data_IF_601954160562
#
_entry.id   IF_601954160562
#
_cell.length_a   1.000
_cell.length_b   1.000
_cell.length_c   1.000
_cell.angle_alpha   90.00
_cell.angle_beta   90.00
_cell.angle_gamma   90.00
#
_symmetry.space_group_name_H-M   'P 1'
#
loop_
_entity.id
_entity.type
_entity.pdbx_description
1 polymer ?
#
# COMPACT_ATOMS: atom_id res chain seq x y z
N UNK A 1 -37.37 -0.29 -10.41
CA UNK A 1 -35.89 0.09 -11.32
C UNK A 1 -34.93 -0.37 -9.47
N UNK A 2 -34.35 -1.17 -9.96
CA UNK A 2 -33.74 -1.51 -8.79
C UNK A 2 -32.05 -0.77 -8.09
N UNK A 3 -31.71 -0.44 -6.95
CA UNK A 3 -30.52 -0.13 -6.72
C UNK A 3 -29.21 -0.57 -7.64
N UNK A 4 -29.04 -1.76 -7.80
CA UNK A 4 -28.15 -2.54 -8.98
C UNK A 4 -28.03 -1.68 -10.29
N UNK A 5 -29.35 -1.24 -10.65
CA UNK A 5 -29.31 -0.46 -11.85
C UNK A 5 -28.91 1.29 -11.82
N UNK A 6 -28.69 1.70 -11.06
CA UNK A 6 -28.57 2.86 -10.37
C UNK A 6 -26.96 3.09 -10.14
N UNK A 7 -26.41 2.00 -9.83
CA UNK A 7 -24.91 1.68 -9.55
C UNK A 7 -24.50 1.75 -10.72
N UNK A 8 -24.86 0.93 -11.54
CA UNK A 8 -24.31 0.65 -12.62
C UNK A 8 -24.34 1.92 -14.02
N UNK A 9 -25.27 2.73 -13.69
CA UNK A 9 -25.60 3.78 -14.61
C UNK A 9 -24.79 4.85 -14.17
N UNK A 10 -24.77 5.13 -12.54
CA UNK A 10 -23.49 5.92 -12.43
C UNK A 10 -22.29 5.56 -12.58
N UNK A 11 -22.12 4.82 -12.90
CA UNK A 11 -20.27 3.96 -12.84
C UNK A 11 -20.03 4.41 -14.05
N UNK A 12 -20.93 4.21 -15.10
CA UNK A 12 -20.86 4.24 -16.52
C UNK A 12 -21.08 5.81 -17.10
N UNK A 13 -21.72 6.89 -16.26
CA UNK A 13 -21.33 8.20 -16.42
C UNK A 13 -20.37 9.28 -15.96
N UNK A 14 -19.75 8.35 -14.31
CA UNK A 14 -18.38 8.86 -14.28
C UNK A 14 -17.24 8.08 -15.24
N UNK A 15 -17.05 6.75 -15.86
CA UNK A 15 -16.11 6.54 -16.40
C UNK A 15 -16.03 7.38 -18.00
N UNK A 16 -17.40 7.45 -18.53
CA UNK A 16 -17.45 8.71 -19.52
C UNK A 16 -17.03 9.94 -19.30
N UNK A 17 -17.53 10.65 -18.37
CA UNK A 17 -16.80 12.25 -17.65
C UNK A 17 -15.51 12.37 -17.69
N UNK A 18 -14.47 11.10 -16.86
CA UNK A 18 -13.45 11.25 -16.64
C UNK A 18 -12.63 10.61 -18.07
N UNK A 19 -13.57 9.68 -18.77
CA UNK A 19 -12.87 9.67 -20.30
C UNK A 19 -11.53 8.07 -19.41
N UNK A 20 -12.32 7.89 -19.14
CA UNK A 20 -11.44 6.26 -18.41
C UNK A 20 -12.44 5.28 -19.13
N UNK A 21 -11.32 4.38 -19.82
CA UNK A 21 -11.92 2.79 -20.03
C UNK A 21 -11.12 1.78 -18.88
N UNK A 22 -11.90 1.19 -18.40
CA UNK A 22 -11.60 -0.25 -17.27
C UNK A 22 -10.54 -0.89 -17.79
N UNK A 23 -9.66 -1.72 -17.05
CA UNK A 23 -8.44 -2.55 -18.08
C UNK A 23 -9.32 -3.81 -18.05
N UNK A 24 -9.25 -4.06 -19.52
CA UNK A 24 -10.06 -5.17 -20.44
C UNK A 24 -9.55 -6.66 -19.61
N UNK A 25 -8.36 -6.88 -19.10
CA UNK A 25 -7.06 -7.86 -18.85
C UNK A 25 -7.71 -8.40 -17.45
N UNK A 26 -8.55 -7.78 -16.99
CA UNK A 26 -9.02 -7.97 -15.16
C UNK A 26 -10.51 -8.69 -15.66
N UNK A 27 -11.14 -8.77 -16.70
CA UNK A 27 -11.94 -8.99 -17.07
C UNK A 27 -11.98 -10.97 -17.43
N UNK A 28 -10.96 -11.64 -16.96
CA UNK A 28 -10.30 -12.94 -17.33
C UNK A 28 -10.94 -13.14 -15.52
N UNK A 29 -11.35 -12.14 -14.96
CA UNK A 29 -11.65 -12.63 -13.26
C UNK A 29 -13.03 -12.00 -12.73
N UNK A 30 -14.05 -12.36 -13.09
CA UNK A 30 -15.32 -11.27 -12.64
C UNK A 30 -15.30 -10.69 -11.68
N UNK A 31 -15.11 -11.31 -10.39
CA UNK A 31 -14.96 -10.52 -8.61
C UNK A 31 -13.37 -9.66 -8.97
N UNK A 32 -12.50 -9.63 -9.54
CA UNK A 32 -11.31 -8.78 -9.79
C UNK A 32 -12.02 -7.67 -10.75
N UNK A 33 -12.49 -7.99 -11.44
CA UNK A 33 -13.45 -6.74 -12.40
C UNK A 33 -13.91 -6.17 -11.56
N UNK A 34 -15.10 -6.53 -10.91
CA UNK A 34 -16.19 -5.93 -10.32
C UNK A 34 -15.49 -5.03 -8.98
N UNK A 35 -14.64 -5.67 -8.57
CA UNK A 35 -13.39 -4.39 -7.44
C UNK A 35 -12.57 -3.60 -8.15
N UNK A 36 -12.04 -4.09 -9.70
CA UNK A 36 -11.42 -2.46 -10.37
C UNK A 36 -12.65 -1.73 -10.10
N UNK A 37 -13.75 -1.97 -11.07
CA UNK A 37 -15.37 -0.80 -11.35
C UNK A 37 -15.49 -0.48 -10.30
N UNK A 38 -15.64 -0.95 -9.03
CA UNK A 38 -15.79 -0.85 -7.70
C UNK A 38 -14.74 0.82 -6.95
N UNK A 39 -14.22 0.36 -6.99
CA UNK A 39 -12.54 1.10 -6.90
C UNK A 39 -12.40 2.27 -7.94
N UNK A 40 -12.91 2.11 -9.50
CA UNK A 40 -12.73 3.66 -9.84
C UNK A 40 -13.92 4.39 -9.87
N UNK A 41 -14.67 3.20 -9.42
CA UNK A 41 -15.97 4.52 -9.02
C UNK A 41 -16.11 5.50 -7.65
N UNK A 42 -15.34 4.54 -7.04
CA UNK A 42 -15.11 5.51 -5.61
C UNK A 42 -13.67 6.76 -5.67
N UNK A 43 -12.95 6.29 -6.48
CA UNK A 43 -12.25 7.72 -6.72
C UNK A 43 -12.67 8.68 -7.77
N UNK A 44 -13.40 8.31 -8.84
CA UNK A 44 -13.77 9.20 -9.90
C UNK A 44 -15.20 9.83 -8.86
N UNK A 45 -16.03 9.84 -8.06
CA UNK A 45 -16.58 10.16 -7.11
C UNK A 45 -15.93 11.39 -6.08
N UNK A 46 -15.38 11.35 -5.67
CA UNK A 46 -14.75 12.38 -4.92
C UNK A 46 -13.85 13.51 -6.15
N UNK A 47 -13.23 13.08 -6.60
CA UNK A 47 -12.76 13.72 -7.77
C UNK A 47 -14.07 14.51 -8.39
N UNK A 48 -15.27 14.10 -8.61
CA UNK A 48 -16.80 14.71 -9.57
C UNK A 48 -16.62 15.48 -8.32
N UNK A 49 -16.48 16.37 -7.40
CA UNK A 49 -17.20 17.09 -6.25
C UNK A 49 -15.89 18.30 -5.39
N UNK A 50 -14.89 18.41 -6.46
CA UNK A 50 -13.73 19.22 -6.03
C UNK A 50 -12.39 18.86 -7.33
N UNK A 51 -11.95 19.87 -7.38
CA UNK A 51 -10.68 20.00 -7.91
C UNK A 51 -8.96 19.95 -6.97
N UNK A 52 -8.09 20.03 -7.77
CA UNK A 52 -6.70 20.44 -7.25
C UNK A 52 -6.28 18.59 -6.05
N UNK A 53 -5.48 19.64 -5.40
CA UNK A 53 -5.07 18.34 -4.17
C UNK A 53 -5.95 18.10 -3.35
N UNK A 54 -7.23 18.89 -2.59
CA UNK A 54 -7.82 18.65 -2.02
C UNK A 54 -8.99 17.00 -2.37
N UNK A 55 -9.22 17.36 -3.73
CA UNK A 55 -10.17 15.83 -4.36
C UNK A 55 -9.36 15.19 -4.24
N UNK A 56 -7.92 15.41 -4.76
CA UNK A 56 -7.29 14.17 -5.04
C UNK A 56 -6.98 13.25 -3.13
N UNK A 57 -6.48 13.85 -2.42
CA UNK A 57 -6.39 13.74 -1.00
C UNK A 57 -7.65 12.83 -0.12
N UNK A 58 -8.82 13.64 -0.67
CA UNK A 58 -10.54 12.80 -0.56
C UNK A 58 -10.19 11.08 -1.16
N UNK A 59 -10.03 11.33 -2.63
CA UNK A 59 -9.79 10.36 -3.24
C UNK A 59 -8.86 8.98 -3.05
N UNK A 60 -8.03 9.53 -2.46
CA UNK A 60 -7.04 8.59 -1.65
C UNK A 60 -7.55 7.79 -0.40
N UNK A 61 -7.93 8.89 0.20
CA UNK A 61 -8.92 8.67 1.48
C UNK A 61 -9.87 7.31 0.94
N UNK A 62 -10.46 7.78 0.38
CA UNK A 62 -12.23 7.17 -0.09
C UNK A 62 -11.57 5.34 -0.55
N UNK A 63 -10.24 5.66 -1.21
CA UNK A 63 -9.87 4.11 -2.14
C UNK A 63 -8.81 3.22 -0.63
N UNK A 64 -8.61 3.99 0.25
CA UNK A 64 -7.63 3.50 1.36
C UNK A 64 -9.06 3.02 2.12
N UNK A 65 -9.69 3.45 2.56
CA UNK A 65 -10.70 3.03 3.15
C UNK A 65 -11.66 1.38 3.08
N UNK A 66 -11.94 2.02 1.60
CA UNK A 66 -12.29 0.61 0.65
C UNK A 66 -11.50 -0.48 0.37
N UNK A 67 -10.32 -0.17 0.50
CA UNK A 67 -9.26 -1.84 0.70
C UNK A 67 -9.09 -2.25 2.27
N UNK A 68 -9.15 -1.30 3.06
CA UNK A 68 -9.78 -1.88 4.54
C UNK A 68 -11.06 -2.85 4.66
N UNK A 69 -12.30 -2.01 3.56
CA UNK A 69 -13.36 -2.75 4.27
C UNK A 69 -13.41 -4.04 3.39
N UNK A 70 -12.64 -3.99 2.34
CA UNK A 70 -12.45 -5.31 1.72
C UNK A 70 -11.59 -6.09 2.20
N UNK A 71 -10.42 -5.32 2.98
CA UNK A 71 -9.55 -6.84 3.54
C UNK A 71 -10.36 -7.62 4.63
N UNK A 72 -11.08 -6.69 5.37
CA UNK A 72 -12.34 -6.96 6.66
C UNK A 72 -13.34 -7.87 6.05
N UNK A 73 -13.60 -7.87 4.89
CA UNK A 73 -14.46 -9.76 4.57
C UNK A 73 -13.99 -10.41 3.65
N UNK A 74 -12.45 -10.45 3.95
CA UNK A 74 -11.75 -11.74 3.28
C UNK A 74 -11.96 -12.94 5.19
N UNK A 75 -11.60 -13.52 4.59
CA UNK A 75 -12.28 -15.04 5.91
C UNK A 75 -10.36 -14.74 6.56
N UNK A 76 -10.62 -14.76 7.74
CA UNK A 76 -9.22 -15.00 9.04
C UNK A 76 -8.71 -16.04 9.19
N UNK A 77 -9.48 -17.11 8.89
CA UNK A 77 -8.36 -18.56 8.99
C UNK A 77 -9.26 -19.38 7.32
N UNK A 78 -7.70 -19.84 7.49
CA UNK A 78 -7.43 -20.81 5.77
C UNK A 78 -6.57 -21.86 6.24
N UNK A 79 -6.79 -22.92 5.12
CA UNK A 79 -6.25 -23.98 4.96
C UNK A 79 -5.10 -23.59 3.63
N UNK A 80 -4.25 -24.69 4.31
CA UNK A 80 -2.54 -24.38 4.17
C UNK A 80 -1.48 -25.67 3.85
N UNK A 81 -0.88 -26.38 2.82
CA UNK A 81 -0.25 -27.13 2.89
C UNK A 81 1.33 -27.35 4.26
N UNK A 82 0.63 -28.67 4.94
CA UNK A 82 1.37 -28.23 6.33
C UNK A 82 3.28 -28.39 6.04
N UNK A 83 3.60 -28.17 6.12
CA UNK A 83 4.97 -27.60 5.55
C UNK A 83 5.73 -28.35 6.98
N UNK A 84 5.43 -29.39 7.90
CA UNK A 84 6.24 -30.00 8.99
C UNK A 84 5.28 -31.94 8.54
N UNK A 85 4.63 -31.86 7.76
CA UNK A 85 4.04 -33.26 6.87
C UNK A 85 4.84 -34.14 5.88
N UNK A 86 4.93 -35.25 6.70
CA UNK A 86 5.48 -36.23 5.90
C UNK A 86 4.47 -36.76 4.38
N UNK A 87 3.08 -36.09 4.12
CA UNK A 87 2.66 -36.57 2.96
C UNK A 87 1.90 -35.43 2.56
N UNK A 88 2.31 -34.97 1.33
CA UNK A 88 1.79 -33.40 0.53
C UNK A 88 0.35 -33.29 0.81
N UNK A 89 -0.79 -34.23 1.12
CA UNK A 89 -2.13 -33.90 1.39
C UNK A 89 -2.78 -33.10 2.57
N UNK A 90 -1.59 -33.53 3.35
CA UNK A 90 -2.39 -32.75 4.67
C UNK A 90 -1.88 -31.87 4.73
N UNK A 91 -2.84 -30.89 4.97
CA UNK A 91 -3.08 -29.13 5.96
C UNK A 91 -3.35 -29.00 7.06
N UNK A 92 -3.12 -27.79 7.17
CA UNK A 92 -3.10 -27.14 8.53
C UNK A 92 -4.16 -25.80 8.26
N UNK A 93 -4.50 -25.33 8.97
CA UNK A 93 -5.90 -24.59 9.24
C UNK A 93 -4.91 -23.24 10.16
N UNK A 94 -4.82 -22.74 9.39
CA UNK A 94 -4.26 -21.29 10.27
C UNK A 94 -4.70 -20.33 10.12
N UNK A 95 -4.97 -19.53 11.26
CA UNK A 95 -5.24 -18.12 11.15
C UNK A 95 -4.32 -16.85 11.11
N UNK A 96 -5.34 -15.81 10.56
CA UNK A 96 -4.58 -14.46 10.26
C UNK A 96 -3.79 -13.93 11.28
N UNK A 97 -2.07 -13.74 11.20
CA UNK A 97 -1.59 -13.36 12.66
C UNK A 97 -1.61 -12.02 12.38
N UNK A 98 -1.98 -11.55 12.28
CA UNK A 98 -2.07 -9.48 11.83
C UNK A 98 -2.72 -8.87 12.47
N UNK A 99 -2.64 -8.75 13.58
CA UNK A 99 -3.50 -7.63 14.62
C UNK A 99 -3.44 -6.67 14.61
N UNK A 100 -4.12 -5.93 15.70
CA UNK A 100 -3.48 -4.15 16.26
C UNK A 100 -2.35 -4.63 17.19
N UNK A 101 -1.23 -4.10 16.83
CA UNK A 101 -0.05 -3.83 17.79
C UNK A 101 0.84 -5.01 17.18
N UNK A 102 0.40 -5.91 15.82
CA UNK A 102 1.72 -6.68 15.75
C UNK A 102 2.46 -5.76 14.93
N UNK A 103 3.57 -5.40 14.86
CA UNK A 103 4.67 -4.30 14.15
C UNK A 103 5.42 -4.92 13.48
N UNK A 104 5.65 -6.05 13.12
CA UNK A 104 6.63 -6.32 12.12
C UNK A 104 6.63 -6.44 11.02
N UNK A 105 5.73 -6.12 9.97
CA UNK A 105 5.69 -5.49 8.99
C UNK A 105 5.99 -4.13 9.00
N UNK A 106 6.25 -3.23 10.02
CA UNK A 106 6.87 -1.95 9.89
C UNK A 106 8.13 -2.21 9.69
N UNK A 107 9.08 -2.63 9.73
CA UNK A 107 10.67 -3.00 9.29
C UNK A 107 10.41 -3.25 7.70
N UNK A 108 9.65 -3.51 7.31
CA UNK A 108 9.18 -3.44 5.44
C UNK A 108 9.54 -2.19 5.34
N UNK A 109 10.75 -2.35 3.90
CA UNK A 109 10.85 -0.76 3.17
C UNK A 109 9.50 -1.25 1.75
N UNK A 110 8.74 -0.23 2.09
CA UNK A 110 7.77 -0.01 1.11
C UNK A 110 7.59 1.27 0.35
N UNK A 111 6.80 1.11 -0.82
CA UNK A 111 6.65 2.04 -2.13
C UNK A 111 5.08 2.71 -1.66
N UNK A 112 5.03 3.28 -2.49
CA UNK A 112 3.72 4.49 -2.43
C UNK A 112 4.15 5.24 -3.57
N UNK A 113 3.11 5.77 -4.05
CA UNK A 113 2.66 6.59 -5.45
C UNK A 113 2.80 7.92 -4.67
N UNK A 114 3.07 9.12 -5.28
CA UNK A 114 2.69 10.25 -4.88
C UNK A 114 1.90 11.06 -4.49
N UNK A 115 0.46 10.62 -4.81
CA UNK A 115 -0.66 10.85 -4.29
C UNK A 115 -0.65 10.08 -2.60
N UNK A 116 -0.33 8.90 -2.66
CA UNK A 116 -0.42 8.31 -1.01
C UNK A 116 0.43 8.97 0.10
N UNK A 117 1.31 8.98 -1.07
CA UNK A 117 2.49 10.00 0.08
C UNK A 117 2.02 11.59 0.79
N UNK A 118 1.19 12.45 -0.45
CA UNK A 118 0.89 13.43 0.09
C UNK A 118 -0.41 13.67 0.98
N UNK A 119 -1.27 12.84 0.70
CA UNK A 119 -2.37 12.09 1.53
C UNK A 119 -1.77 11.55 3.00
N UNK A 120 -0.53 11.20 3.05
CA UNK A 120 0.21 10.36 4.35
C UNK A 120 0.61 11.76 5.07
N UNK A 121 1.39 12.47 4.43
CA UNK A 121 1.89 14.22 4.85
C UNK A 121 1.02 14.97 5.35
N UNK A 122 -0.41 15.39 4.66
CA UNK A 122 -1.38 15.91 4.81
C UNK A 122 -2.13 15.33 6.14
N UNK A 123 -2.33 13.76 6.24
CA UNK A 123 -3.13 13.37 7.70
C UNK A 123 -2.01 13.70 8.72
N UNK A 124 -0.76 13.92 8.71
CA UNK A 124 0.58 13.66 9.56
C UNK A 124 0.31 15.57 10.01
N UNK A 125 0.11 16.38 9.10
CA UNK A 125 0.31 17.76 9.44
C UNK A 125 -1.01 18.13 10.00
N UNK A 126 -2.45 17.61 9.95
CA UNK A 126 -4.01 17.77 10.30
C UNK A 126 -3.81 17.33 11.86
N UNK A 127 -3.19 15.96 12.28
CA UNK A 127 -3.28 15.57 13.87
C UNK A 127 -2.07 15.47 14.39
N UNK A 128 -1.01 15.73 13.99
CA UNK A 128 0.41 15.33 15.12
C UNK A 128 0.22 17.13 15.68
N UNK A 129 0.80 17.37 16.66
CA UNK A 129 1.00 18.65 17.05
C UNK A 129 2.31 18.96 17.25
N UNK A 130 3.05 20.19 16.89
CA UNK A 130 3.79 20.81 16.62
C UNK A 130 5.54 19.36 17.43
N UNK A 131 5.55 19.33 18.07
CA UNK A 131 6.34 18.56 19.41
C UNK A 131 5.86 16.73 18.20
N UNK A 132 5.48 16.27 18.44
CA UNK A 132 5.50 15.28 17.53
C UNK A 132 5.58 15.19 16.15
N UNK A 133 5.32 15.98 15.10
CA UNK A 133 5.59 16.66 13.79
C UNK A 133 7.19 16.54 13.66
N UNK A 134 8.32 17.35 15.01
CA UNK A 134 9.74 17.40 14.98
C UNK A 134 10.32 16.48 15.60
N UNK A 135 9.54 15.89 16.17
CA UNK A 135 9.86 13.92 16.70
C UNK A 135 9.99 12.97 15.52
N UNK A 136 8.99 13.27 14.54
CA UNK A 136 8.98 12.27 13.48
C UNK A 136 10.12 12.46 12.53
N UNK A 137 10.41 14.37 12.05
CA UNK A 137 11.15 14.37 11.39
C UNK A 137 12.55 14.10 11.80
N UNK A 138 12.84 13.89 12.92
CA UNK A 138 13.99 13.32 13.46
C UNK A 138 13.96 12.07 13.14
N UNK A 139 13.07 11.47 13.13
CA UNK A 139 12.96 10.12 13.22
C UNK A 139 13.46 9.58 11.91
N UNK A 140 12.65 10.28 10.73
CA UNK A 140 12.95 10.46 9.59
C UNK A 140 14.45 10.27 9.24
N UNK A 141 14.76 11.05 9.36
CA UNK A 141 16.55 11.87 9.49
C UNK A 141 17.46 10.77 9.29
N UNK A 142 17.00 10.20 11.26
CA UNK A 142 17.88 9.24 11.19
C UNK A 142 18.08 7.62 10.77
N UNK A 143 16.20 7.32 10.64
CA UNK A 143 16.48 6.43 9.64
C UNK A 143 17.08 6.56 8.12
N UNK A 144 17.10 7.78 7.53
CA UNK A 144 18.05 7.61 6.26
C UNK A 144 19.29 7.60 6.64
N UNK A 145 19.52 7.91 7.47
CA UNK A 145 21.28 8.20 7.71
C UNK A 145 21.36 6.29 7.96
N UNK A 146 21.00 5.83 8.24
CA UNK A 146 20.96 4.34 9.33
C UNK A 146 20.91 3.50 8.02
N UNK A 147 19.50 4.00 6.93
CA UNK A 147 19.62 3.03 5.59
C UNK A 147 20.68 3.81 4.37
N UNK A 148 21.08 4.65 4.42
CA UNK A 148 22.50 5.37 3.97
C UNK A 148 23.81 4.54 4.45
N UNK A 149 23.80 3.97 5.72
CA UNK A 149 24.76 3.34 5.83
C UNK A 149 24.88 1.44 5.90
N UNK A 150 23.62 1.17 4.95
CA UNK A 150 23.52 -0.05 4.53
C UNK A 150 23.72 -0.05 3.02
N UNK A 151 24.45 -1.42 2.18
CA UNK A 151 25.05 -1.41 1.39
C UNK A 151 23.69 -1.67 0.37
N UNK A 152 24.02 -0.94 -0.83
CA UNK A 152 23.00 -0.89 -1.62
C UNK A 152 21.65 -1.98 -1.69
N UNK A 153 22.82 -3.42 -2.06
CA UNK A 153 22.35 -4.72 -2.49
C UNK A 153 21.40 -5.08 -1.09
N UNK A 154 21.71 -4.92 -0.09
CA UNK A 154 21.48 -5.47 1.18
C UNK A 154 19.75 -4.63 1.95
N UNK A 155 19.95 -3.64 1.66
CA UNK A 155 19.64 -2.45 1.94
C UNK A 155 17.66 -2.71 2.02
N UNK A 156 17.19 -3.03 0.51
CA UNK A 156 15.91 -3.77 0.92
C UNK A 156 15.57 -4.26 1.57
N UNK A 157 16.22 -5.28 1.60
CA UNK A 157 15.89 -6.55 2.71
C UNK A 157 15.96 -6.70 4.63
N UNK A 158 17.21 -5.41 4.06
CA UNK A 158 17.58 -5.11 6.02
C UNK A 158 16.34 -4.68 6.73
N UNK A 159 15.95 -5.01 7.60
CA UNK A 159 15.13 -4.34 8.25
C UNK A 159 15.52 -2.99 9.16
N UNK A 160 14.85 -2.06 9.03
CA UNK A 160 14.72 -0.69 9.33
C UNK A 160 13.25 -0.30 10.20
N UNK A 161 13.12 -0.05 11.57
CA UNK A 161 11.65 0.26 12.10
C UNK A 161 11.67 1.44 11.61
N UNK A 162 10.17 1.70 10.70
CA UNK A 162 9.54 2.46 10.03
C UNK A 162 9.51 3.70 11.15
N UNK A 163 9.81 5.31 10.74
CA UNK A 163 9.74 6.60 11.77
C UNK A 163 7.70 6.62 12.21
N UNK A 164 7.06 5.89 11.82
CA UNK A 164 5.77 6.21 12.05
C UNK A 164 5.21 5.10 13.03
N UNK A 165 6.36 4.30 13.15
CA UNK A 165 5.80 3.27 14.44
C UNK A 165 6.19 3.82 15.56
N UNK A 166 5.38 4.06 16.63
CA UNK A 166 5.65 4.67 17.88
C UNK A 166 5.18 3.60 19.06
N UNK A 167 5.79 2.89 20.02
CA UNK A 167 5.81 1.96 20.51
C UNK A 167 4.67 0.89 20.15
N UNK A 168 5.14 0.47 19.02
CA UNK A 168 4.50 -0.44 18.49
C UNK A 168 3.31 -0.15 17.63
N UNK A 169 2.97 0.92 17.44
CA UNK A 169 1.97 1.71 16.95
C UNK A 169 2.09 2.44 15.16
N UNK A 170 1.41 2.41 14.11
CA UNK A 170 2.01 4.03 13.19
C UNK A 170 0.97 4.90 13.87
N UNK A 171 1.57 6.37 14.13
CA UNK A 171 1.16 7.07 14.13
C UNK A 171 -0.40 7.55 13.54
N UNK A 172 0.10 7.50 12.20
CA UNK A 172 -0.73 7.21 11.16
C UNK A 172 -1.77 6.39 10.30
N UNK A 173 -2.27 5.42 11.39
CA UNK A 173 -2.14 3.83 10.81
C UNK A 173 -3.86 4.17 9.76
N UNK A 174 -4.55 4.97 9.94
CA UNK A 174 -5.98 5.31 8.99
C UNK A 174 -5.11 5.75 7.28
N UNK A 175 -4.04 6.53 7.64
CA UNK A 175 -3.76 7.35 6.06
C UNK A 175 -2.29 6.13 5.61
N UNK A 176 -1.97 4.73 6.30
CA UNK A 176 -1.04 3.94 5.16
C UNK A 176 -1.41 4.09 3.82
N UNK A 177 0.04 3.84 3.36
CA UNK A 177 0.04 3.44 2.18
C UNK A 177 -0.51 1.98 1.68
N UNK A 178 -1.10 1.93 0.34
CA UNK A 178 -1.17 0.27 0.17
C UNK A 178 0.13 -0.55 0.06
N UNK A 179 1.34 0.03 0.56
CA UNK A 179 2.34 -0.95 0.21
C UNK A 179 2.27 -1.36 1.69
N UNK A 180 2.07 -0.41 2.96
CA UNK A 180 2.05 -1.17 4.30
C UNK A 180 0.55 -2.05 4.51
N UNK A 181 -0.55 -1.55 3.41
CA UNK A 181 -1.78 -1.79 4.00
C UNK A 181 -2.07 -3.60 3.11
N UNK A 182 -1.38 -3.82 1.90
CA UNK A 182 -1.41 -5.41 1.27
C UNK A 182 -0.65 -6.11 2.59
N UNK A 183 0.39 -5.97 3.04
CA UNK A 183 1.10 -7.26 3.83
C UNK A 183 0.21 -7.38 4.78
N UNK A 184 0.50 -8.86 4.78
CA UNK A 184 -0.38 -9.61 6.12
C UNK A 184 0.35 -11.10 6.32
N UNK A 185 -0.14 -11.47 7.23
CA UNK A 185 0.84 -12.94 7.74
C UNK A 185 0.10 -14.07 8.30
N UNK A 186 -0.60 -15.22 8.05
CA UNK A 186 -0.22 -16.31 8.78
C UNK A 186 0.28 -16.83 10.37
N UNK A 187 1.32 -16.52 9.88
CA UNK A 187 2.51 -16.47 11.28
C UNK A 187 3.59 -15.43 11.67
N UNK A 188 2.82 -15.23 13.10
CA UNK A 188 3.36 -14.05 13.47
C UNK A 188 5.27 -14.63 13.86
N UNK A 189 5.38 -15.63 13.84
CA UNK A 189 6.59 -16.19 14.47
C UNK A 189 7.86 -15.96 13.14
N UNK A 190 7.24 -16.46 11.73
CA UNK A 190 7.46 -16.26 10.43
C UNK A 190 8.43 -14.61 10.58
N UNK A 191 7.52 -13.72 10.35
CA UNK A 191 7.93 -12.26 10.45
C UNK A 191 8.64 -11.88 11.48
N UNK A 192 8.32 -12.14 12.59
CA UNK A 192 9.58 -12.34 13.81
C UNK A 192 10.86 -12.34 13.92
N UNK A 193 11.11 -13.76 13.37
CA UNK A 193 12.33 -14.29 13.11
C UNK A 193 13.02 -13.80 11.73
N UNK A 194 11.89 -12.94 10.70
CA UNK A 194 12.66 -11.89 10.24
C UNK A 194 13.44 -11.05 10.54
N UNK A 195 13.12 -10.45 11.52
CA UNK A 195 13.63 -9.05 11.69
C UNK A 195 15.00 -9.45 12.80
N UNK A 196 14.57 -10.68 13.71
CA UNK A 196 16.09 -11.16 14.72
C UNK A 196 17.02 -11.57 13.63
N UNK A 197 16.84 -12.21 12.68
CA UNK A 197 17.83 -12.46 11.66
C UNK A 197 18.10 -11.42 10.90
N UNK A 198 17.95 -10.46 11.30
CA UNK A 198 17.88 -9.19 10.21
C UNK A 198 17.74 -8.91 8.65
N UNK A 199 16.68 -10.17 8.17
CA UNK A 199 16.84 -9.92 6.77
C UNK A 199 15.09 -10.68 6.66
N UNK A 200 14.63 -10.51 5.33
CA UNK A 200 13.65 -10.72 4.54
C UNK A 200 13.68 -11.72 3.52
N UNK A 201 15.29 -11.25 3.08
CA UNK A 201 14.93 -12.21 1.55
C UNK A 201 14.81 -13.42 1.16
N UNK A 202 14.42 -14.56 2.28
CA UNK A 202 13.69 -15.96 2.41
C UNK A 202 12.86 -16.68 2.22
N UNK A 203 11.86 -15.00 3.43
CA UNK A 203 10.78 -15.91 4.14
C UNK A 203 9.74 -16.22 3.49
N UNK A 204 9.23 -17.04 3.74
CA UNK A 204 7.95 -17.95 3.36
C UNK A 204 6.69 -17.75 4.39
N UNK A 205 5.76 -17.37 4.21
CA UNK A 205 4.58 -17.02 4.46
C UNK A 205 3.36 -17.57 4.18
N UNK A 206 2.40 -18.70 4.45
CA UNK A 206 1.23 -18.72 3.73
C UNK A 206 0.57 -17.46 3.00
N UNK A 207 -0.14 -17.92 1.74
CA UNK A 207 -0.54 -16.55 1.44
C UNK A 207 -1.76 -16.68 1.14
N UNK A 208 -3.16 -16.33 1.16
CA UNK A 208 -4.32 -15.96 0.53
C UNK A 208 -4.20 -15.38 -0.44
N UNK A 209 -4.53 -16.45 -1.48
CA UNK A 209 -4.17 -15.48 -3.09
C UNK A 209 -5.28 -14.74 -3.23
N UNK A 210 -6.77 -14.35 -2.48
CA UNK A 210 -7.60 -13.01 -2.89
C UNK A 210 -7.33 -12.08 -2.25
N UNK A 211 -6.13 -12.28 -0.59
CA UNK A 211 -5.75 -11.09 -0.36
C UNK A 211 -4.43 -10.59 -0.94
N UNK A 212 -3.87 -11.13 -1.86
CA UNK A 212 -2.98 -11.49 -2.42
C UNK A 212 -2.79 -10.38 -3.93
N UNK A 213 -4.40 -10.77 -4.69
CA UNK A 213 -4.29 -10.20 -5.77
C UNK A 213 -5.11 -8.95 -5.84
N UNK A 214 -6.17 -8.79 -4.90
CA UNK A 214 -6.58 -7.56 -4.50
C UNK A 214 -5.80 -5.95 -4.47
N UNK A 215 -4.63 -6.15 -3.95
CA UNK A 215 -3.95 -4.75 -4.24
C UNK A 215 -3.79 -4.45 -5.53
N UNK A 216 -2.98 -4.95 -5.84
CA UNK A 216 -2.59 -5.29 -7.48
C UNK A 216 -3.97 -5.01 -8.39
N UNK A 217 -4.98 -5.42 -8.15
CA UNK A 217 -6.03 -4.42 -8.99
C UNK A 217 -6.18 -2.68 -7.37
N UNK A 218 -6.27 -2.85 -6.84
CA UNK A 218 -6.36 -1.13 -6.31
C UNK A 218 -5.09 -0.43 -6.73
N UNK A 219 -3.99 -0.73 -6.95
CA UNK A 219 -2.78 0.10 -7.86
C UNK A 219 -2.83 0.36 -8.65
N UNK A 220 -3.66 -0.89 -9.95
CA UNK A 220 -3.72 -0.28 -11.10
C UNK A 220 -4.80 0.41 -11.51
N UNK A 221 -6.20 0.42 -10.50
CA UNK A 221 -6.97 1.29 -10.77
C UNK A 221 -6.86 2.50 -10.55
N UNK A 222 -5.77 2.97 -9.61
CA UNK A 222 -5.77 4.65 -8.79
C UNK A 222 -4.43 4.41 -9.68
N UNK A 223 -3.61 3.96 -10.86
CA UNK A 223 -2.55 4.04 -11.41
C UNK A 223 -3.28 4.26 -13.08
N UNK A 224 -4.32 3.78 -13.21
CA UNK A 224 -5.57 4.30 -14.73
C UNK A 224 -6.05 5.59 -14.43
N UNK A 225 -6.67 6.48 -12.77
CA UNK A 225 -7.23 7.18 -12.87
C UNK A 225 -5.83 8.47 -12.68
N UNK A 226 -4.61 7.84 -12.00
CA UNK A 226 -3.74 9.41 -11.87
C UNK A 226 -3.50 9.64 -13.31
N UNK A 227 -3.26 8.60 -14.48
CA UNK A 227 -2.95 8.72 -15.88
C UNK A 227 -4.09 9.41 -16.45
N UNK A 228 -5.13 9.35 -15.95
CA UNK A 228 -6.41 10.16 -16.60
C UNK A 228 -6.20 11.67 -16.60
N UNK A 229 -5.99 12.08 -15.02
CA UNK A 229 -5.57 13.52 -14.78
C UNK A 229 -4.20 14.00 -15.17
N UNK A 230 -3.45 13.40 -16.05
CA UNK A 230 -1.95 13.62 -16.18
C UNK A 230 -1.06 13.81 -15.42
N UNK A 231 -1.16 12.69 -13.69
CA UNK A 231 -0.28 12.94 -12.61
C UNK A 231 0.37 12.04 -12.73
N UNK A 232 1.44 12.27 -12.08
CA UNK A 232 2.75 10.67 -11.83
C UNK A 232 1.93 9.55 -11.15
N UNK A 233 2.77 8.98 -11.57
CA UNK A 233 2.74 7.38 -11.28
C UNK A 233 4.00 6.64 -10.73
N UNK A 234 4.91 6.91 -10.33
CA UNK A 234 6.17 6.94 -9.96
C UNK A 234 6.18 5.94 -8.79
N UNK A 235 6.62 4.82 -8.44
CA UNK A 235 6.38 3.90 -6.79
C UNK A 235 7.68 4.67 -6.52
N UNK A 236 7.21 5.61 -5.27
CA UNK A 236 8.47 6.37 -4.51
C UNK A 236 8.47 5.08 -3.32
N UNK A 237 9.96 5.24 -2.64
CA UNK A 237 10.04 4.50 -1.03
C UNK A 237 9.72 5.55 -0.33
N UNK A 238 8.74 4.98 0.56
CA UNK A 238 7.96 5.44 1.15
C UNK A 238 8.29 6.60 2.83
N UNK A 239 9.35 6.03 3.07
CA UNK A 239 10.31 7.31 4.38
C UNK A 239 11.22 8.42 3.61
N UNK A 240 11.85 8.24 2.89
CA UNK A 240 12.79 9.42 1.69
C UNK A 240 11.43 10.51 1.41
N UNK A 241 10.81 10.09 0.61
CA UNK A 241 9.10 10.94 -0.16
C UNK A 241 8.38 11.68 0.88
N UNK A 242 8.40 10.84 1.89
CA UNK A 242 7.67 11.38 3.05
C UNK A 242 8.14 12.59 3.99
N UNK A 243 9.68 12.10 3.83
CA UNK A 243 10.48 13.38 4.58
C UNK A 243 10.45 14.95 3.63
N UNK A 244 10.72 14.72 2.50
CA UNK A 244 10.62 15.58 1.25
C UNK A 244 9.49 16.45 1.35
N UNK A 245 8.05 15.57 1.52
CA UNK A 245 6.57 15.77 1.65
C UNK A 245 6.51 16.93 2.85
N UNK A 246 7.00 16.23 3.89
CA UNK A 246 6.61 16.92 5.18
C UNK A 246 7.74 18.32 5.64
N UNK A 247 8.94 18.09 4.40
CA UNK A 247 9.75 19.02 4.38
C UNK A 247 9.14 20.69 4.01
N UNK A 248 8.49 20.15 2.39
CA UNK A 248 7.45 21.21 1.60
C UNK A 248 6.77 22.30 2.72
N UNK A 249 6.78 23.66 2.16
CA UNK A 249 5.72 24.47 2.71
C UNK A 249 4.17 24.27 1.98
N UNK A 250 4.05 24.16 0.84
CA UNK A 250 3.34 23.25 0.49
C UNK A 250 3.38 21.89 -0.27
N UNK A 251 2.02 21.20 -0.16
CA UNK A 251 2.40 19.66 -0.72
C UNK A 251 1.83 19.62 -2.00
N UNK A 252 1.08 20.70 -2.68
CA UNK A 252 0.58 20.99 -3.94
C UNK A 252 2.11 21.47 -5.19
N UNK A 253 2.78 22.45 -4.56
CA UNK A 253 3.57 22.76 -4.67
C UNK A 253 4.79 21.41 -5.28
N UNK A 254 5.58 20.89 -4.08
CA UNK A 254 6.30 20.11 -3.80
C UNK A 254 6.24 18.58 -5.02
N UNK A 255 4.33 18.68 -5.16
CA UNK A 255 3.93 17.24 -6.21
C UNK A 255 4.32 18.05 -7.71
N UNK A 256 4.05 19.54 -8.18
CA UNK A 256 3.82 19.71 -9.18
C UNK A 256 5.38 19.63 -9.60
N UNK A 257 6.68 20.89 -8.84
CA UNK A 257 7.65 20.39 -8.77
C UNK A 257 8.29 19.31 -9.03
N UNK A 258 8.17 18.41 -9.33
CA UNK A 258 8.66 16.67 -8.89
C UNK A 258 9.28 16.62 -7.76
N UNK A 259 9.61 17.62 -6.95
CA UNK A 259 10.42 17.03 -5.70
C UNK A 259 10.68 15.55 -5.30
N UNK A 260 9.02 15.27 -4.98
CA UNK A 260 8.92 13.64 -4.57
C UNK A 260 9.64 12.63 -5.42
N UNK A 261 10.47 12.83 -6.94
CA UNK A 261 10.53 12.17 -8.07
C UNK A 261 12.19 11.59 -6.92
N UNK A 262 12.72 12.36 -6.41
CA UNK A 262 13.77 12.47 -5.70
C UNK A 262 14.01 10.74 -4.87
N UNK A 263 12.53 10.46 -4.38
CA UNK A 263 12.62 9.05 -3.66
C UNK A 263 12.16 8.07 -4.55
N UNK A 264 12.11 8.24 -6.01
CA UNK A 264 12.31 7.31 -6.61
C UNK A 264 13.35 5.99 -6.43
N UNK A 265 13.44 4.79 -6.00
CA UNK A 265 13.62 3.54 -6.14
C UNK A 265 13.47 2.47 -7.05
N UNK A 266 14.09 2.15 -7.77
CA UNK A 266 13.42 1.26 -9.31
C UNK A 266 14.06 -0.25 -8.68
N UNK A 267 15.43 -0.14 -7.68
CA UNK A 267 15.91 -1.41 -7.21
C UNK A 267 14.96 -2.08 -6.17
N UNK A 268 13.90 -1.05 -5.42
CA UNK A 268 12.74 -1.99 -4.38
C UNK A 268 11.68 -2.16 -5.18
N UNK A 269 11.67 -1.47 -6.27
CA UNK A 269 10.70 -1.75 -6.88
C UNK A 269 10.31 -3.01 -7.63
N UNK A 270 11.29 -3.54 -8.70
CA UNK A 270 11.69 -4.70 -8.58
C UNK A 270 11.74 -5.64 -7.82
N UNK A 271 12.53 -5.55 -6.94
CA UNK A 271 12.60 -6.72 -5.50
C UNK A 271 11.21 -7.22 -5.16
N UNK A 272 10.48 -6.02 -4.47
CA UNK A 272 8.96 -5.87 -4.32
C UNK A 272 8.38 -7.08 -5.27
N UNK A 273 8.38 -7.37 -6.68
CA UNK A 273 8.02 -8.17 -7.70
C UNK A 273 8.47 -9.48 -7.63
N UNK A 274 9.91 -9.31 -7.52
CA UNK A 274 10.33 -10.89 -7.39
C UNK A 274 10.66 -11.30 -6.41
N UNK A 275 9.84 -10.81 -4.96
CA UNK A 275 9.40 -11.80 -3.59
C UNK A 275 8.00 -12.09 -4.50
N UNK A 276 7.20 -11.46 -5.05
CA UNK A 276 5.65 -12.10 -5.61
C UNK A 276 6.16 -13.27 -6.28
N UNK A 277 7.08 -13.40 -7.33
CA UNK A 277 7.21 -14.40 -7.77
C UNK A 277 7.44 -15.51 -7.24
N UNK A 278 8.54 -15.62 -6.18
CA UNK A 278 9.19 -16.58 -5.55
C UNK A 278 8.01 -16.93 -4.22
N UNK A 279 7.38 -16.08 -4.28
CA UNK A 279 6.16 -16.34 -3.21
C UNK A 279 5.01 -17.57 -3.87
N UNK A 280 4.56 -17.13 -4.58
CA UNK A 280 3.70 -17.83 -5.75
C UNK A 280 3.82 -18.66 -7.06
N UNK A 281 5.14 -18.81 -6.60
CA UNK A 281 6.01 -19.92 -8.03
C UNK A 281 5.06 -19.53 -9.00
N UNK A 282 4.84 -18.50 -9.22
CA UNK A 282 4.34 -17.82 -10.91
C UNK A 282 5.51 -16.93 -11.01
N UNK A 283 6.07 -17.74 -12.22
CA UNK A 283 7.71 -16.63 -12.91
C UNK A 283 7.15 -16.38 -14.16
#
# INVERSE_FOLDING_TARGET
MGRESKVRREREALLRRHRITPLAHLRRDPELFELHLEVLTILLRELDKGRGLAAILAAIGGWSRSFDAQAARRPEEREFPDPEASTPERRVRLRLACEPGCAWCCHLRVTATAAEVLALAAELRATLDADALAGLRRRLDEHEARAGSIEPQLRIHTPLLCPLNVDGRCVAYAARPLGCRKFHSFSAATCRGAVERGSFAAIRVPIDPRRYDSPDVYRQSLNLVLAALGLGREELELVPALRIALDAEDLAAAWADGRLAAAHRPALIAATHDDHARQTGVR
#
